data_IF_468077407906
#
_entry.id   IF_468077407906
#
_cell.length_a   1.000
_cell.length_b   1.000
_cell.length_c   1.000
_cell.angle_alpha   90.00
_cell.angle_beta   90.00
_cell.angle_gamma   90.00
#
_symmetry.space_group_name_H-M   'P 1'
#
loop_
_entity.id
_entity.type
_entity.pdbx_description
1 polymer ?
2 non-polymer ?
3 non-polymer ?
4 water ?
#
# COMPACT_ATOMS: atom_id res chain seq x y z
N UNK A 1 -9.69 -15.04 -13.25
CA UNK A 1 -8.69 -15.15 -12.14
C UNK A 1 -9.40 -14.87 -10.82
N UNK A 2 -8.68 -15.06 -9.72
CA UNK A 2 -9.25 -14.80 -8.40
C UNK A 2 -8.23 -14.05 -7.55
N UNK A 3 -8.71 -13.02 -6.85
CA UNK A 3 -7.87 -12.16 -6.05
C UNK A 3 -8.59 -11.85 -4.74
N UNK A 4 -7.91 -12.11 -3.63
CA UNK A 4 -8.46 -11.82 -2.31
C UNK A 4 -8.56 -10.30 -2.17
N UNK A 5 -9.64 -9.83 -1.56
CA UNK A 5 -9.82 -8.40 -1.31
C UNK A 5 -8.66 -7.87 -0.48
N UNK A 6 -8.25 -6.63 -0.75
CA UNK A 6 -7.13 -6.02 -0.04
C UNK A 6 -5.77 -6.55 -0.46
N UNK A 7 -5.71 -7.23 -1.61
CA UNK A 7 -4.45 -7.70 -2.16
C UNK A 7 -4.19 -7.08 -3.51
N UNK A 8 -2.93 -7.15 -3.93
CA UNK A 8 -2.49 -6.67 -5.22
C UNK A 8 -2.17 -7.85 -6.13
N UNK A 9 -2.19 -7.60 -7.42
CA UNK A 9 -1.98 -8.63 -8.43
C UNK A 9 -1.22 -8.04 -9.60
N UNK A 10 -0.08 -8.65 -9.93
CA UNK A 10 0.70 -8.24 -11.08
C UNK A 10 0.18 -8.95 -12.33
N UNK A 11 -0.31 -8.18 -13.29
CA UNK A 11 -0.83 -8.74 -14.54
C UNK A 11 0.24 -8.77 -15.60
N UNK A 12 0.33 -9.90 -16.30
CA UNK A 12 1.26 -10.04 -17.41
C UNK A 12 0.50 -9.90 -18.72
N UNK A 13 1.08 -9.17 -19.68
CA UNK A 13 0.45 -8.89 -20.96
C UNK A 13 1.47 -8.81 -22.06
N UNK A 14 1.06 -9.11 -23.28
CA UNK A 14 1.92 -8.99 -24.44
C UNK A 14 2.15 -7.50 -24.73
N UNK A 15 3.41 -7.14 -24.88
CA UNK A 15 3.81 -5.77 -25.17
C UNK A 15 3.38 -5.35 -26.57
N UNK A 16 3.77 -6.18 -27.54
CA UNK A 16 3.51 -5.94 -28.95
C UNK A 16 2.11 -5.42 -29.26
N UNK A 17 2.04 -4.22 -29.85
CA UNK A 17 0.79 -3.61 -30.32
C UNK A 17 -0.23 -3.32 -29.22
N UNK A 18 0.24 -3.19 -27.98
CA UNK A 18 -0.61 -2.85 -26.85
C UNK A 18 -0.85 -1.33 -26.85
N UNK A 19 -2.08 -0.92 -26.57
CA UNK A 19 -2.42 0.50 -26.55
C UNK A 19 -2.78 0.99 -25.15
N UNK A 20 -3.76 0.34 -24.52
CA UNK A 20 -4.16 0.72 -23.18
C UNK A 20 -4.84 -0.41 -22.42
N UNK A 21 -4.88 -0.23 -21.10
CA UNK A 21 -5.50 -1.18 -20.19
C UNK A 21 -6.47 -0.40 -19.33
N UNK A 22 -7.72 -0.85 -19.28
CA UNK A 22 -8.78 -0.05 -18.68
C UNK A 22 -9.64 -0.83 -17.72
N UNK A 23 -10.18 -0.10 -16.74
CA UNK A 23 -11.21 -0.61 -15.85
C UNK A 23 -12.38 0.35 -15.94
N UNK A 24 -13.33 0.02 -16.83
CA UNK A 24 -14.28 0.99 -17.34
C UNK A 24 -13.50 2.15 -17.97
N UNK A 25 -13.76 3.39 -17.58
CA UNK A 25 -13.10 4.54 -18.21
C UNK A 25 -11.80 4.95 -17.49
N UNK A 26 -11.50 4.33 -16.36
CA UNK A 26 -10.23 4.56 -15.67
C UNK A 26 -9.12 3.84 -16.40
N UNK A 27 -8.00 4.52 -16.62
CA UNK A 27 -6.82 3.90 -17.19
C UNK A 27 -5.99 3.23 -16.12
N UNK A 28 -5.21 2.22 -16.51
CA UNK A 28 -4.27 1.56 -15.64
C UNK A 28 -2.90 1.62 -16.31
N UNK A 29 -1.91 2.22 -15.62
CA UNK A 29 -0.58 2.32 -16.21
C UNK A 29 0.10 0.96 -16.33
N UNK A 30 1.15 0.93 -17.13
CA UNK A 30 1.87 -0.30 -17.40
C UNK A 30 3.37 -0.04 -17.33
N UNK A 31 4.13 -1.12 -17.24
CA UNK A 31 5.59 -1.01 -17.16
C UNK A 31 6.27 -2.30 -17.59
N UNK A 32 7.56 -2.19 -17.87
CA UNK A 32 8.33 -3.28 -18.45
C UNK A 32 8.42 -4.47 -17.52
N UNK A 33 8.21 -5.66 -18.06
CA UNK A 33 8.54 -6.89 -17.36
C UNK A 33 10.06 -7.04 -17.50
N UNK A 34 10.80 -7.05 -16.38
CA UNK A 34 12.23 -6.81 -16.44
C UNK A 34 13.08 -7.94 -17.04
N UNK A 35 12.63 -9.19 -16.90
CA UNK A 35 13.33 -10.33 -17.49
C UNK A 35 12.83 -10.65 -18.90
N UNK A 36 11.52 -10.86 -19.05
CA UNK A 36 10.90 -11.15 -20.34
C UNK A 36 10.50 -9.87 -21.11
N UNK A 37 11.16 -9.60 -22.23
CA UNK A 37 10.95 -8.37 -23.01
C UNK A 37 9.71 -8.32 -23.89
N UNK A 38 9.09 -9.48 -24.14
CA UNK A 38 7.86 -9.52 -24.92
C UNK A 38 6.64 -9.22 -24.05
N UNK A 39 6.88 -8.85 -22.79
CA UNK A 39 5.82 -8.69 -21.81
C UNK A 39 5.83 -7.34 -21.11
N UNK A 40 4.67 -6.98 -20.56
CA UNK A 40 4.54 -5.81 -19.70
C UNK A 40 3.67 -6.14 -18.49
N UNK A 41 3.74 -5.27 -17.49
CA UNK A 41 3.10 -5.51 -16.22
C UNK A 41 2.21 -4.36 -15.82
N UNK A 42 1.18 -4.68 -15.04
CA UNK A 42 0.29 -3.68 -14.46
C UNK A 42 -0.13 -4.19 -13.10
N UNK A 43 -0.29 -3.27 -12.16
CA UNK A 43 -0.74 -3.64 -10.83
C UNK A 43 -2.22 -3.34 -10.70
N UNK A 44 -2.96 -4.37 -10.31
CA UNK A 44 -4.36 -4.24 -10.03
C UNK A 44 -4.61 -4.59 -8.58
N UNK A 45 -5.39 -3.76 -7.91
CA UNK A 45 -5.70 -3.96 -6.50
C UNK A 45 -7.19 -3.92 -6.26
N UNK A 46 -7.64 -4.72 -5.30
CA UNK A 46 -9.01 -4.70 -4.84
C UNK A 46 -9.01 -4.08 -3.45
N UNK A 47 -9.93 -3.15 -3.19
CA UNK A 47 -9.99 -2.60 -1.84
C UNK A 47 -10.51 -3.65 -0.85
N UNK A 48 -10.04 -3.55 0.39
CA UNK A 48 -10.54 -4.43 1.45
C UNK A 48 -12.02 -4.14 1.68
N UNK A 49 -12.34 -2.86 1.87
CA UNK A 49 -13.71 -2.44 2.11
C UNK A 49 -14.50 -2.32 0.81
N UNK A 50 -15.64 -3.00 0.77
CA UNK A 50 -16.63 -2.78 -0.27
C UNK A 50 -16.12 -3.00 -1.69
N UNK A 51 -15.39 -4.11 -1.91
CA UNK A 51 -14.94 -4.36 -3.27
C UNK A 51 -16.10 -4.84 -4.14
N UNK A 52 -15.98 -4.67 -5.47
CA UNK A 52 -16.96 -5.25 -6.36
C UNK A 52 -16.84 -6.78 -6.34
N UNK A 53 -17.93 -7.48 -6.61
CA UNK A 53 -17.92 -8.95 -6.60
C UNK A 53 -17.08 -9.51 -7.75
N UNK A 54 -17.09 -8.80 -8.87
CA UNK A 54 -16.26 -9.15 -10.02
C UNK A 54 -15.75 -7.90 -10.71
N UNK A 55 -14.66 -8.07 -11.45
CA UNK A 55 -14.02 -6.97 -12.17
C UNK A 55 -13.67 -7.46 -13.56
N UNK A 56 -13.80 -6.58 -14.55
CA UNK A 56 -13.48 -6.91 -15.93
C UNK A 56 -12.62 -5.82 -16.56
N UNK A 57 -11.35 -6.14 -16.76
CA UNK A 57 -10.41 -5.23 -17.39
C UNK A 57 -10.34 -5.53 -18.87
N UNK A 58 -9.97 -4.52 -19.65
CA UNK A 58 -9.81 -4.70 -21.09
C UNK A 58 -8.46 -4.17 -21.54
N UNK A 59 -7.68 -5.07 -22.12
CA UNK A 59 -6.39 -4.73 -22.70
C UNK A 59 -6.58 -4.50 -24.20
N UNK A 60 -6.70 -3.23 -24.58
CA UNK A 60 -6.87 -2.88 -26.00
C UNK A 60 -5.54 -2.95 -26.74
N UNK A 61 -5.55 -3.64 -27.86
CA UNK A 61 -4.42 -3.68 -28.78
C UNK A 61 -4.82 -3.04 -30.10
N UNK A 62 -3.83 -2.81 -30.97
CA UNK A 62 -4.07 -2.29 -32.30
C UNK A 62 -4.98 -3.21 -33.11
N UNK A 63 -4.81 -4.52 -32.92
CA UNK A 63 -5.48 -5.54 -33.72
C UNK A 63 -6.63 -6.28 -33.03
N UNK A 64 -6.75 -6.14 -31.71
CA UNK A 64 -7.78 -6.84 -30.95
C UNK A 64 -7.95 -6.30 -29.53
N UNK A 65 -9.01 -6.75 -28.85
CA UNK A 65 -9.17 -6.49 -27.42
C UNK A 65 -9.08 -7.82 -26.66
N UNK A 66 -8.37 -7.79 -25.54
CA UNK A 66 -8.18 -8.93 -24.68
C UNK A 66 -8.82 -8.58 -23.33
N UNK A 67 -9.80 -9.38 -22.91
CA UNK A 67 -10.51 -9.12 -21.66
C UNK A 67 -9.92 -9.94 -20.52
N UNK A 68 -9.98 -9.39 -19.32
CA UNK A 68 -9.53 -10.08 -18.12
C UNK A 68 -10.62 -10.00 -17.06
N UNK A 69 -11.06 -11.16 -16.57
CA UNK A 69 -12.06 -11.23 -15.52
C UNK A 69 -11.39 -11.60 -14.21
N UNK A 70 -11.71 -10.86 -13.16
CA UNK A 70 -11.12 -11.12 -11.85
C UNK A 70 -12.21 -11.25 -10.81
N UNK A 71 -12.32 -12.44 -10.25
CA UNK A 71 -13.30 -12.73 -9.21
C UNK A 71 -12.76 -12.30 -7.86
N UNK A 72 -13.60 -11.61 -7.09
CA UNK A 72 -13.22 -11.09 -5.79
C UNK A 72 -13.44 -12.15 -4.72
N UNK A 73 -12.35 -12.61 -4.12
CA UNK A 73 -12.41 -13.56 -3.00
C UNK A 73 -12.34 -12.85 -1.67
N UNK A 74 -12.80 -13.53 -0.63
CA UNK A 74 -12.90 -12.95 0.70
C UNK A 74 -11.70 -13.24 1.60
N UNK A 75 -10.96 -14.32 1.31
CA UNK A 75 -9.79 -14.68 2.10
C UNK A 75 -10.16 -15.19 3.49
N UNK A 76 -9.15 -15.31 4.36
CA UNK A 76 -9.38 -15.75 5.73
C UNK A 76 -8.80 -14.75 6.72
N UNK A 77 -9.31 -13.52 6.65
CA UNK A 77 -8.89 -12.46 7.55
C UNK A 77 -9.52 -12.65 8.92
N UNK A 78 -8.79 -12.28 9.97
CA UNK A 78 -9.34 -12.29 11.32
C UNK A 78 -10.37 -11.18 11.43
N UNK A 79 -11.45 -11.43 12.18
CA UNK A 79 -12.55 -10.48 12.26
C UNK A 79 -13.31 -10.62 13.57
N UNK A 80 -13.65 -9.49 14.18
CA UNK A 80 -14.43 -9.47 15.40
C UNK A 80 -15.68 -8.62 15.22
N UNK A 81 -16.77 -9.01 15.87
CA UNK A 81 -18.00 -8.22 15.84
C UNK A 81 -17.80 -6.95 16.67
N UNK A 82 -18.45 -5.87 16.26
CA UNK A 82 -18.45 -4.65 17.06
C UNK A 82 -19.62 -4.65 18.02
N UNK A 83 -19.35 -4.26 19.26
CA UNK A 83 -20.39 -4.14 20.27
C UNK A 83 -21.25 -2.91 19.99
N UNK A 84 -20.59 -1.76 19.91
CA UNK A 84 -21.25 -0.49 19.65
C UNK A 84 -21.13 -0.13 18.18
N UNK A 85 -22.27 0.15 17.54
CA UNK A 85 -22.32 0.78 16.23
C UNK A 85 -21.28 1.91 16.18
N UNK A 86 -20.49 1.96 15.11
CA UNK A 86 -19.40 2.95 15.03
C UNK A 86 -19.89 4.41 15.01
N UNK A 87 -20.94 4.68 14.23
CA UNK A 87 -21.55 6.01 14.09
C UNK A 87 -20.58 7.10 13.65
N UNK A 88 -21.11 8.31 13.56
CA UNK A 88 -20.32 9.53 13.47
C UNK A 88 -19.78 9.82 14.88
N UNK A 89 -18.52 10.23 14.94
CA UNK A 89 -17.94 10.73 16.18
C UNK A 89 -17.68 12.21 15.96
N UNK A 90 -17.58 12.96 17.05
CA UNK A 90 -17.57 14.42 16.96
C UNK A 90 -16.27 14.99 17.51
N UNK A 91 -15.20 14.98 16.70
CA UNK A 91 -13.97 15.61 17.17
C UNK A 91 -14.08 17.14 17.16
N UNK A 92 -13.15 17.82 17.86
CA UNK A 92 -13.05 19.28 17.76
C UNK A 92 -12.64 19.73 16.35
N UNK A 93 -13.16 20.89 15.92
CA UNK A 93 -12.85 21.41 14.56
C UNK A 93 -11.36 21.44 14.31
N UNK A 94 -10.59 21.85 15.33
CA UNK A 94 -9.14 21.94 15.22
C UNK A 94 -8.51 20.63 14.71
N UNK A 95 -9.04 19.50 15.16
CA UNK A 95 -8.58 18.19 14.70
C UNK A 95 -9.18 17.84 13.35
N UNK A 96 -10.50 18.00 13.23
CA UNK A 96 -11.18 17.84 11.94
C UNK A 96 -10.41 18.52 10.82
N UNK A 97 -10.02 19.77 11.07
CA UNK A 97 -9.25 20.57 10.12
C UNK A 97 -7.92 19.90 9.75
N UNK A 98 -7.20 19.44 10.77
CA UNK A 98 -5.90 18.79 10.57
C UNK A 98 -6.02 17.51 9.75
N UNK A 99 -6.90 16.61 10.17
CA UNK A 99 -7.15 15.36 9.45
C UNK A 99 -7.44 15.63 7.99
N UNK A 100 -8.45 16.46 7.75
CA UNK A 100 -8.95 16.77 6.41
C UNK A 100 -7.85 17.37 5.51
N UNK A 101 -6.96 18.15 6.11
CA UNK A 101 -5.81 18.71 5.40
C UNK A 101 -4.78 17.62 5.09
N UNK A 102 -4.42 16.82 6.09
CA UNK A 102 -3.43 15.76 5.93
C UNK A 102 -3.91 14.68 4.95
N UNK A 103 -5.22 14.53 4.85
CA UNK A 103 -5.84 13.66 3.86
C UNK A 103 -5.63 14.20 2.45
N UNK A 104 -5.93 15.48 2.25
CA UNK A 104 -5.67 16.17 0.98
C UNK A 104 -4.21 16.06 0.55
N UNK A 105 -3.30 16.25 1.51
CA UNK A 105 -1.87 16.15 1.25
C UNK A 105 -1.49 14.73 0.81
N UNK A 106 -2.14 13.74 1.41
CA UNK A 106 -1.90 12.33 1.09
C UNK A 106 -2.43 11.96 -0.28
N UNK A 107 -3.69 12.33 -0.56
CA UNK A 107 -4.32 12.01 -1.85
C UNK A 107 -3.56 12.62 -3.03
N UNK A 108 -3.07 13.83 -2.86
CA UNK A 108 -2.23 14.49 -3.86
C UNK A 108 -0.97 13.67 -4.14
N UNK A 109 -0.35 13.18 -3.08
CA UNK A 109 0.87 12.38 -3.19
C UNK A 109 0.62 11.01 -3.83
N UNK A 110 -0.44 10.33 -3.39
CA UNK A 110 -0.75 8.98 -3.89
C UNK A 110 -1.35 8.95 -5.29
N UNK A 111 -1.72 10.11 -5.82
CA UNK A 111 -2.18 10.21 -7.20
C UNK A 111 -1.16 10.97 -8.05
N UNK A 112 0.12 10.84 -7.69
CA UNK A 112 1.21 11.49 -8.40
C UNK A 112 2.09 10.41 -9.01
N UNK A 113 1.57 9.74 -10.03
CA UNK A 113 2.19 8.55 -10.60
C UNK A 113 3.58 8.82 -11.19
N UNK A 114 4.58 8.10 -10.67
CA UNK A 114 5.95 8.14 -11.18
C UNK A 114 6.14 6.97 -12.14
N UNK A 115 6.29 7.25 -13.46
CA UNK A 115 6.32 6.19 -14.46
C UNK A 115 7.70 5.57 -14.72
N UNK A 116 8.56 5.53 -13.70
CA UNK A 116 9.83 4.82 -13.79
C UNK A 116 10.11 4.13 -12.46
N UNK A 117 11.01 3.15 -12.49
CA UNK A 117 11.41 2.43 -11.28
C UNK A 117 12.39 3.26 -10.47
N UNK A 118 12.03 3.56 -9.22
CA UNK A 118 12.94 4.18 -8.26
C UNK A 118 13.54 3.15 -7.30
N UNK A 119 13.04 1.93 -7.37
CA UNK A 119 13.50 0.86 -6.48
C UNK A 119 14.78 0.23 -7.02
N UNK A 120 15.33 -0.70 -6.25
CA UNK A 120 16.56 -1.37 -6.60
C UNK A 120 16.48 -2.82 -6.16
N UNK A 121 15.86 -3.64 -7.00
CA UNK A 121 15.66 -5.04 -6.71
C UNK A 121 14.51 -5.26 -5.75
N UNK A 122 14.63 -6.32 -4.95
CA UNK A 122 13.57 -6.75 -4.05
C UNK A 122 13.41 -5.82 -2.85
N UNK A 123 12.23 -5.87 -2.24
CA UNK A 123 11.98 -5.26 -0.95
C UNK A 123 12.55 -6.16 0.13
N UNK A 124 13.00 -5.55 1.22
CA UNK A 124 13.33 -6.28 2.43
C UNK A 124 12.41 -5.79 3.52
N UNK A 125 12.08 -6.67 4.47
CA UNK A 125 11.37 -6.23 5.66
C UNK A 125 12.15 -5.11 6.33
N UNK A 126 11.45 -4.05 6.79
CA UNK A 126 12.08 -2.87 7.37
C UNK A 126 12.88 -3.15 8.65
N UNK A 127 12.55 -4.23 9.35
CA UNK A 127 13.35 -4.72 10.47
C UNK A 127 13.17 -6.22 10.65
N UNK A 128 14.11 -6.84 11.36
CA UNK A 128 14.15 -8.31 11.52
C UNK A 128 13.35 -8.76 12.72
N UNK A 129 12.05 -8.46 12.71
CA UNK A 129 11.19 -8.76 13.85
C UNK A 129 10.11 -9.73 13.42
N UNK A 130 8.96 -9.67 14.09
CA UNK A 130 7.84 -10.55 13.81
C UNK A 130 6.54 -9.78 13.91
N UNK A 131 5.49 -10.34 13.32
CA UNK A 131 4.20 -9.65 13.22
C UNK A 131 3.40 -9.79 14.51
N UNK A 132 3.09 -8.66 15.13
CA UNK A 132 2.22 -8.62 16.32
C UNK A 132 0.75 -8.55 15.93
N UNK A 133 0.46 -7.77 14.88
CA UNK A 133 -0.91 -7.59 14.41
C UNK A 133 -0.95 -7.68 12.89
N UNK A 134 -1.69 -8.69 12.38
CA UNK A 134 -1.75 -8.95 10.94
C UNK A 134 -2.52 -7.87 10.19
N UNK A 135 -2.20 -7.75 8.91
CA UNK A 135 -2.97 -6.94 7.98
C UNK A 135 -4.35 -7.58 7.79
N UNK A 136 -5.38 -6.75 7.64
CA UNK A 136 -6.72 -7.22 7.36
C UNK A 136 -7.58 -7.55 8.57
N UNK A 137 -7.02 -7.41 9.76
CA UNK A 137 -7.76 -7.59 11.01
C UNK A 137 -8.95 -6.63 11.01
N UNK A 138 -10.16 -7.19 10.87
CA UNK A 138 -11.36 -6.38 10.61
C UNK A 138 -12.26 -6.26 11.83
N UNK A 139 -13.06 -5.19 11.86
CA UNK A 139 -14.12 -5.04 12.85
C UNK A 139 -15.44 -4.76 12.14
N UNK A 140 -16.44 -5.59 12.44
CA UNK A 140 -17.67 -5.70 11.66
C UNK A 140 -18.94 -5.47 12.50
N UNK A 141 -19.86 -4.65 11.97
CA UNK A 141 -21.22 -4.60 12.51
C UNK A 141 -22.19 -5.04 11.41
N UNK A 142 -22.98 -6.07 11.72
CA UNK A 142 -23.88 -6.72 10.75
C UNK A 142 -23.12 -7.31 9.55
N UNK A 143 -21.94 -7.87 9.83
CA UNK A 143 -21.05 -8.41 8.79
C UNK A 143 -20.71 -7.40 7.66
N UNK A 144 -21.12 -6.15 7.83
CA UNK A 144 -20.59 -5.04 7.03
C UNK A 144 -19.30 -4.63 7.70
N UNK A 145 -18.25 -4.40 6.91
CA UNK A 145 -16.93 -4.09 7.46
C UNK A 145 -16.84 -2.60 7.81
N UNK A 146 -16.72 -2.31 9.10
CA UNK A 146 -16.62 -0.94 9.59
C UNK A 146 -15.21 -0.40 9.43
N UNK A 147 -14.22 -1.19 9.87
CA UNK A 147 -12.82 -0.84 9.71
C UNK A 147 -11.94 -2.08 9.62
N UNK A 148 -10.70 -1.87 9.22
CA UNK A 148 -9.71 -2.93 9.14
C UNK A 148 -8.31 -2.36 9.34
N UNK A 149 -7.36 -3.24 9.63
CA UNK A 149 -5.97 -2.84 9.77
C UNK A 149 -5.36 -2.71 8.38
N UNK A 150 -5.00 -1.48 8.02
CA UNK A 150 -4.51 -1.17 6.67
C UNK A 150 -3.05 -1.53 6.42
N UNK A 151 -2.36 -2.02 7.46
CA UNK A 151 -0.96 -2.40 7.35
C UNK A 151 -0.67 -3.60 8.22
N UNK A 152 0.60 -3.81 8.53
CA UNK A 152 1.02 -4.91 9.38
C UNK A 152 1.95 -4.35 10.46
N UNK A 153 1.75 -4.80 11.70
CA UNK A 153 2.55 -4.29 12.81
C UNK A 153 3.62 -5.28 13.23
N UNK A 154 4.86 -4.80 13.24
CA UNK A 154 5.99 -5.58 13.72
C UNK A 154 6.24 -5.26 15.18
N UNK A 155 6.82 -6.21 15.91
CA UNK A 155 7.24 -5.97 17.28
C UNK A 155 8.46 -5.06 17.27
N UNK A 156 8.38 -3.98 18.04
CA UNK A 156 9.49 -3.06 18.18
C UNK A 156 9.30 -2.22 19.43
N UNK A 157 10.22 -2.37 20.38
CA UNK A 157 10.30 -1.45 21.52
C UNK A 157 10.64 -0.08 20.98
N UNK A 158 10.33 0.96 21.74
CA UNK A 158 10.61 2.32 21.29
C UNK A 158 12.10 2.47 21.01
N UNK A 159 12.42 3.05 19.86
CA UNK A 159 13.80 3.28 19.46
C UNK A 159 14.45 2.18 18.65
N UNK A 160 13.66 1.19 18.22
CA UNK A 160 14.18 0.13 17.36
C UNK A 160 14.41 0.71 15.96
N UNK A 161 15.65 0.64 15.44
CA UNK A 161 15.97 1.19 14.11
C UNK A 161 15.09 0.65 12.98
N UNK A 162 14.76 1.52 12.04
CA UNK A 162 13.93 1.17 10.89
C UNK A 162 14.65 1.54 9.60
N UNK A 163 14.52 0.66 8.60
CA UNK A 163 15.25 0.79 7.36
C UNK A 163 14.31 0.80 6.17
N UNK A 164 14.65 1.59 5.16
CA UNK A 164 13.89 1.65 3.92
C UNK A 164 13.80 0.26 3.33
N UNK A 165 12.58 -0.20 3.08
CA UNK A 165 12.35 -1.53 2.52
C UNK A 165 12.94 -1.62 1.11
N UNK A 166 12.92 -0.50 0.39
CA UNK A 166 13.55 -0.42 -0.92
C UNK A 166 13.94 1.03 -1.23
N UNK A 167 14.70 1.21 -2.31
CA UNK A 167 15.11 2.54 -2.74
C UNK A 167 13.90 3.35 -3.22
N UNK A 168 13.98 4.66 -3.09
CA UNK A 168 12.92 5.53 -3.60
C UNK A 168 13.13 6.99 -3.27
N UNK A 169 12.03 7.73 -3.21
CA UNK A 169 12.04 9.15 -2.87
C UNK A 169 11.04 9.39 -1.74
N UNK A 170 11.50 10.04 -0.67
CA UNK A 170 10.65 10.33 0.48
C UNK A 170 9.66 11.43 0.09
N UNK A 171 8.38 11.19 0.38
CA UNK A 171 7.31 12.13 0.03
C UNK A 171 6.62 12.70 1.27
N UNK A 172 6.68 11.97 2.39
CA UNK A 172 6.15 12.43 3.66
C UNK A 172 7.18 12.10 4.74
N UNK A 173 7.40 13.02 5.67
CA UNK A 173 8.35 12.83 6.75
C UNK A 173 8.03 13.75 7.91
N UNK A 174 6.89 13.50 8.54
CA UNK A 174 6.41 14.37 9.61
C UNK A 174 5.36 13.71 10.48
N UNK A 175 5.07 14.35 11.60
CA UNK A 175 4.04 13.90 12.52
C UNK A 175 2.66 14.21 11.94
N UNK A 176 1.81 13.19 11.95
CA UNK A 176 0.43 13.32 11.50
C UNK A 176 -0.48 12.74 12.56
N UNK A 177 -1.78 12.98 12.42
CA UNK A 177 -2.71 12.62 13.47
C UNK A 177 -2.84 11.10 13.66
N UNK A 178 -3.41 10.42 12.68
CA UNK A 178 -3.59 8.98 12.80
C UNK A 178 -2.28 8.21 12.72
N UNK A 179 -1.40 8.63 11.82
CA UNK A 179 -0.20 7.89 11.49
C UNK A 179 0.99 8.12 12.44
N UNK A 180 0.87 9.10 13.34
CA UNK A 180 2.00 9.47 14.19
C UNK A 180 3.12 10.06 13.35
N UNK A 181 4.36 9.84 13.78
CA UNK A 181 5.52 10.23 12.97
C UNK A 181 5.63 9.33 11.75
N UNK A 182 5.20 9.87 10.61
CA UNK A 182 5.06 9.08 9.39
C UNK A 182 6.25 9.24 8.46
N UNK A 183 6.59 8.16 7.76
CA UNK A 183 7.43 8.24 6.59
C UNK A 183 6.74 7.47 5.46
N UNK A 184 6.73 8.08 4.27
CA UNK A 184 6.18 7.42 3.09
C UNK A 184 7.14 7.60 1.93
N UNK A 185 7.41 6.50 1.21
CA UNK A 185 8.38 6.50 0.12
C UNK A 185 7.74 6.11 -1.21
N UNK A 186 7.97 6.94 -2.23
CA UNK A 186 7.60 6.61 -3.59
C UNK A 186 8.66 5.70 -4.19
N UNK A 187 8.27 4.50 -4.60
CA UNK A 187 9.19 3.56 -5.24
C UNK A 187 9.05 3.51 -6.75
N UNK A 188 8.07 4.25 -7.26
CA UNK A 188 7.79 4.26 -8.69
C UNK A 188 6.59 3.37 -8.98
N UNK A 189 5.98 3.61 -10.13
CA UNK A 189 4.84 2.83 -10.60
C UNK A 189 3.66 2.82 -9.61
N UNK A 190 3.54 3.88 -8.81
CA UNK A 190 2.44 4.02 -7.86
C UNK A 190 2.57 3.12 -6.64
N UNK A 191 3.80 2.72 -6.34
CA UNK A 191 4.09 1.86 -5.21
C UNK A 191 4.67 2.73 -4.10
N UNK A 192 3.95 2.85 -3.00
CA UNK A 192 4.41 3.63 -1.86
C UNK A 192 4.50 2.71 -0.65
N UNK A 193 5.58 2.86 0.12
CA UNK A 193 5.74 2.11 1.36
C UNK A 193 5.65 3.09 2.53
N UNK A 194 5.11 2.62 3.64
CA UNK A 194 4.68 3.48 4.73
C UNK A 194 5.25 2.97 6.05
N UNK A 195 5.74 3.90 6.89
CA UNK A 195 6.35 3.56 8.16
C UNK A 195 5.84 4.53 9.23
N UNK A 196 5.01 4.03 10.15
CA UNK A 196 4.25 4.90 11.05
C UNK A 196 4.61 4.74 12.52
N UNK A 197 4.16 5.72 13.31
CA UNK A 197 4.30 5.73 14.76
C UNK A 197 5.75 5.71 15.20
N UNK A 198 6.59 6.33 14.40
CA UNK A 198 8.01 6.38 14.68
C UNK A 198 8.24 7.27 15.90
N UNK A 199 9.32 7.03 16.62
CA UNK A 199 9.74 7.92 17.70
C UNK A 199 10.67 8.98 17.14
N UNK A 200 11.23 8.71 15.97
CA UNK A 200 12.22 9.60 15.38
C UNK A 200 12.24 9.48 13.86
N UNK A 201 12.25 10.61 13.17
CA UNK A 201 12.31 10.68 11.72
C UNK A 201 13.72 11.16 11.34
N UNK A 202 14.44 10.32 10.59
CA UNK A 202 15.81 10.64 10.17
C UNK A 202 15.94 11.00 8.68
N UNK A 203 14.86 11.48 8.07
CA UNK A 203 14.87 11.87 6.66
C UNK A 203 14.04 13.14 6.39
N UNK A 204 14.34 13.78 5.27
CA UNK A 204 13.56 14.94 4.81
C UNK A 204 12.61 14.51 3.70
N UNK A 205 11.67 15.39 3.37
CA UNK A 205 10.89 15.27 2.15
C UNK A 205 11.83 15.51 0.96
N UNK A 206 11.61 14.77 -0.13
CA UNK A 206 12.38 14.94 -1.36
C UNK A 206 13.69 14.17 -1.43
N UNK A 207 14.01 13.43 -0.36
CA UNK A 207 15.30 12.76 -0.24
C UNK A 207 15.31 11.42 -0.96
N UNK A 208 16.28 11.22 -1.85
CA UNK A 208 16.51 9.90 -2.43
C UNK A 208 17.12 9.01 -1.37
N UNK A 209 16.55 7.82 -1.20
CA UNK A 209 16.86 6.95 -0.08
C UNK A 209 17.18 5.55 -0.63
N UNK A 210 18.25 4.96 -0.11
CA UNK A 210 18.70 3.63 -0.57
C UNK A 210 17.98 2.54 0.22
N UNK A 211 17.82 1.38 -0.40
CA UNK A 211 17.28 0.20 0.29
C UNK A 211 18.18 -0.14 1.46
N UNK A 212 17.57 -0.42 2.61
CA UNK A 212 18.31 -0.77 3.81
C UNK A 212 18.96 0.41 4.52
N UNK A 213 18.76 1.62 3.97
CA UNK A 213 19.24 2.84 4.59
C UNK A 213 18.28 3.24 5.69
N UNK A 214 18.82 3.78 6.77
CA UNK A 214 18.04 4.11 7.96
C UNK A 214 17.11 5.29 7.71
N UNK A 215 15.84 5.11 8.05
CA UNK A 215 14.82 6.16 7.89
C UNK A 215 14.28 6.69 9.22
N UNK A 216 14.52 5.98 10.32
CA UNK A 216 14.03 6.42 11.62
C UNK A 216 14.08 5.37 12.70
N UNK A 217 13.53 5.72 13.86
CA UNK A 217 13.43 4.83 15.00
C UNK A 217 11.97 4.50 15.27
N UNK A 218 11.70 3.24 15.58
CA UNK A 218 10.35 2.80 15.93
C UNK A 218 9.90 3.56 17.17
N UNK A 219 8.59 3.71 17.32
CA UNK A 219 8.05 4.45 18.45
C UNK A 219 6.64 4.02 18.79
N UNK A 220 5.88 4.97 19.31
CA UNK A 220 4.48 4.75 19.66
C UNK A 220 3.65 6.01 19.41
N UNK A 221 4.13 6.89 18.53
CA UNK A 221 3.49 8.19 18.32
C UNK A 221 2.18 8.02 17.57
N UNK A 222 1.11 8.64 18.10
CA UNK A 222 -0.22 8.52 17.50
C UNK A 222 -0.80 7.12 17.61
N UNK A 223 -0.20 6.28 18.46
CA UNK A 223 -0.60 4.90 18.62
C UNK A 223 -1.14 4.70 20.03
N UNK A 224 -2.33 4.12 20.14
CA UNK A 224 -2.96 3.91 21.45
C UNK A 224 -2.34 2.68 22.12
N UNK A 225 -2.12 1.64 21.34
CA UNK A 225 -1.80 0.31 21.88
C UNK A 225 -0.29 0.02 21.95
N UNK A 226 0.50 1.00 22.36
CA UNK A 226 1.91 0.79 22.72
C UNK A 226 2.91 0.92 21.59
N UNK A 227 4.21 0.72 21.89
CA UNK A 227 5.29 0.78 20.90
C UNK A 227 5.22 -0.32 19.84
N UNK A 228 5.48 0.06 18.59
CA UNK A 228 5.46 -0.88 17.46
C UNK A 228 5.90 -0.18 16.18
N UNK A 229 6.08 -0.95 15.11
CA UNK A 229 6.17 -0.40 13.77
C UNK A 229 4.95 -0.83 12.97
N UNK A 230 4.34 0.12 12.29
CA UNK A 230 3.27 -0.15 11.34
C UNK A 230 3.82 0.06 9.94
N UNK A 231 3.88 -1.04 9.18
CA UNK A 231 4.37 -1.04 7.82
C UNK A 231 3.18 -1.15 6.88
N UNK A 232 3.20 -0.36 5.80
CA UNK A 232 2.11 -0.36 4.85
C UNK A 232 2.59 -0.20 3.42
N UNK A 233 1.84 -0.80 2.49
CA UNK A 233 2.10 -0.65 1.07
C UNK A 233 0.84 -0.12 0.41
N UNK A 234 0.98 0.97 -0.34
CA UNK A 234 -0.07 1.43 -1.24
C UNK A 234 0.38 1.12 -2.66
N UNK A 235 -0.49 0.45 -3.41
CA UNK A 235 -0.15 0.02 -4.77
C UNK A 235 -1.42 -0.14 -5.59
N UNK A 236 -1.37 0.27 -6.85
CA UNK A 236 -2.56 0.35 -7.68
C UNK A 236 -3.66 1.17 -7.03
N UNK A 237 -3.26 2.25 -6.35
CA UNK A 237 -4.19 3.17 -5.71
C UNK A 237 -4.86 2.73 -4.42
N UNK A 238 -4.43 1.61 -3.84
CA UNK A 238 -5.09 1.04 -2.66
C UNK A 238 -4.08 0.56 -1.61
N UNK A 239 -4.46 0.65 -0.34
CA UNK A 239 -3.75 -0.06 0.73
C UNK A 239 -3.90 -1.55 0.45
N UNK A 240 -2.79 -2.29 0.51
CA UNK A 240 -2.81 -3.73 0.25
C UNK A 240 -1.99 -4.49 1.29
N UNK A 241 -2.11 -5.81 1.29
CA UNK A 241 -1.35 -6.66 2.19
C UNK A 241 0.13 -6.53 1.84
N UNK A 242 0.96 -6.03 2.78
CA UNK A 242 2.33 -5.68 2.44
C UNK A 242 3.25 -6.87 2.17
N UNK A 243 3.10 -7.96 2.92
CA UNK A 243 3.98 -9.12 2.77
C UNK A 243 3.62 -9.90 1.51
N UNK A 244 2.33 -10.13 1.31
CA UNK A 244 1.78 -10.67 0.08
C UNK A 244 2.28 -9.90 -1.14
N UNK A 245 2.28 -8.57 -1.05
CA UNK A 245 2.75 -7.72 -2.14
C UNK A 245 4.24 -7.90 -2.35
N UNK A 246 5.01 -7.68 -1.29
CA UNK A 246 6.47 -7.85 -1.32
C UNK A 246 6.83 -9.16 -2.00
N UNK A 247 6.20 -10.25 -1.56
CA UNK A 247 6.48 -11.59 -2.09
C UNK A 247 6.20 -11.69 -3.60
N UNK A 248 5.11 -11.07 -4.07
CA UNK A 248 4.82 -11.03 -5.50
C UNK A 248 5.77 -10.12 -6.26
N UNK A 249 6.00 -8.93 -5.72
CA UNK A 249 6.92 -7.97 -6.31
C UNK A 249 8.31 -8.58 -6.50
N UNK A 250 8.81 -9.21 -5.44
CA UNK A 250 10.15 -9.79 -5.43
C UNK A 250 10.30 -10.94 -6.41
N UNK A 251 9.29 -11.79 -6.45
CA UNK A 251 9.22 -12.89 -7.43
C UNK A 251 9.55 -12.40 -8.84
N UNK A 252 9.20 -11.14 -9.13
CA UNK A 252 9.45 -10.53 -10.43
C UNK A 252 10.77 -9.75 -10.49
N UNK A 253 10.97 -8.84 -9.54
CA UNK A 253 12.05 -7.84 -9.64
C UNK A 253 13.36 -8.17 -8.93
N UNK A 254 13.55 -9.44 -8.58
CA UNK A 254 14.74 -9.87 -7.84
C UNK A 254 16.04 -9.47 -8.54
N UNK A 255 16.76 -8.53 -7.91
CA UNK A 255 18.15 -8.17 -8.26
C UNK A 255 18.81 -9.16 -9.23
#
# INVERSE_FOLDING_TARGET
MELIKGQALFLELDKKDFLSLKNNDKNIPTFAHPKNQEKILAIFSLPYKNPPQNTKLIAFYKDKKEEIFIKTLEGNYKSEKLQVENKKIFPPKTIQERIAKELKEANAIYSSYTPKALFNGAFNIPLNSFITSDFGKARTFNEKVASYHSGTDFRAATGTPIYAANSGVVKIAKDRYFAGNSVVIDHGFGIYSQYYHLSKIDVKVGQKIKKGELIGLSGASGRVSGPALHFGILAGGKQVDPLDFVSKFNAIFQL
#
